data_IF_956454705783
#
_entry.id   IF_956454705783
#
_cell.length_a   1.000
_cell.length_b   1.000
_cell.length_c   1.000
_cell.angle_alpha   90.00
_cell.angle_beta   90.00
_cell.angle_gamma   90.00
#
_symmetry.space_group_name_H-M   'P 1'
#
loop_
_entity.id
_entity.type
_entity.pdbx_description
1 polymer ?
#
# COMPACT_ATOMS: atom_id res chain seq x y z
N UNK A 1 30.59 -0.91 -3.80
CA UNK A 1 30.04 -1.25 -2.67
C UNK A 1 28.38 -1.01 -2.98
N UNK A 2 27.56 -2.36 -3.34
CA UNK A 2 26.57 -2.85 -3.80
C UNK A 2 25.63 -1.62 -4.12
N UNK A 3 25.02 -0.74 -4.56
CA UNK A 3 23.27 0.30 -3.89
C UNK A 3 22.23 -0.66 -4.07
N UNK A 4 21.79 -0.39 -2.57
CA UNK A 4 20.47 -0.92 -2.52
C UNK A 4 19.03 -0.39 -2.47
N UNK A 5 18.41 -0.58 -3.95
CA UNK A 5 17.46 0.20 -4.38
C UNK A 5 15.87 -0.98 -4.39
N UNK A 6 15.34 -0.23 -3.84
CA UNK A 6 13.84 -0.35 -3.87
C UNK A 6 12.99 0.71 -4.35
N UNK A 7 11.78 0.20 -4.49
CA UNK A 7 10.97 1.06 -5.00
C UNK A 7 10.15 2.84 -4.25
N UNK A 8 10.31 2.86 -3.36
CA UNK A 8 10.15 3.77 -2.20
C UNK A 8 11.65 4.43 -1.62
N UNK A 9 12.86 3.86 -1.91
CA UNK A 9 14.10 4.35 -1.48
C UNK A 9 15.50 3.93 -1.73
N UNK A 10 16.27 4.37 -2.09
CA UNK A 10 17.82 3.89 -2.55
C UNK A 10 18.35 4.15 -1.14
N UNK A 11 19.37 3.24 -1.22
CA UNK A 11 20.43 3.30 -0.24
C UNK A 11 22.24 3.59 -1.11
N UNK A 12 22.67 4.28 -0.96
CA UNK A 12 23.76 4.52 -1.35
C UNK A 12 25.25 4.57 -0.61
N UNK A 13 26.46 5.07 -1.30
CA UNK A 13 27.50 5.86 -0.41
C UNK A 13 27.28 6.83 0.45
N UNK A 14 26.49 7.79 -0.03
CA UNK A 14 26.20 9.16 0.61
C UNK A 14 24.97 9.63 1.60
N UNK A 15 24.00 8.37 1.36
CA UNK A 15 22.90 8.25 2.12
C UNK A 15 21.74 7.58 1.81
N UNK A 16 20.64 7.98 2.55
CA UNK A 16 19.33 7.26 2.71
C UNK A 16 18.46 8.40 1.17
N UNK A 17 18.26 7.90 -0.02
CA UNK A 17 17.53 8.31 -0.78
C UNK A 17 15.87 7.87 -0.82
N UNK A 18 15.07 8.84 -0.41
CA UNK A 18 13.53 8.54 -0.40
C UNK A 18 12.89 8.91 -1.59
N UNK A 19 12.50 7.66 -2.29
CA UNK A 19 11.83 7.88 -3.83
C UNK A 19 10.32 7.94 -3.92
N UNK A 20 10.12 8.90 -4.59
CA UNK A 20 8.58 9.15 -5.29
C UNK A 20 8.61 9.60 -6.68
N UNK A 21 7.73 8.80 -7.44
CA UNK A 21 7.56 8.76 -8.71
C UNK A 21 8.94 8.92 -9.75
N UNK A 22 9.91 7.92 -8.74
CA UNK A 22 11.15 7.85 -9.41
C UNK A 22 12.15 9.05 -9.52
N UNK A 23 11.89 9.87 -8.61
CA UNK A 23 12.61 10.78 -8.43
C UNK A 23 13.17 10.91 -6.78
N UNK A 24 14.04 11.30 -6.65
CA UNK A 24 14.60 11.46 -4.91
C UNK A 24 14.20 13.03 -4.62
N UNK A 25 13.28 12.98 -3.44
CA UNK A 25 12.75 14.08 -2.98
C UNK A 25 13.26 14.41 -1.52
N UNK A 26 13.67 13.42 -0.76
CA UNK A 26 14.74 13.53 0.43
C UNK A 26 16.11 13.04 0.23
N UNK A 27 16.94 13.38 0.77
CA UNK A 27 18.47 12.60 1.29
C UNK A 27 18.61 13.01 2.74
N UNK A 28 18.71 11.74 3.43
CA UNK A 28 18.79 11.54 4.64
C UNK A 28 20.27 11.07 4.58
N UNK A 29 21.61 11.88 5.15
CA UNK A 29 23.19 11.46 4.93
C UNK A 29 23.04 10.73 6.51
N UNK A 30 24.33 9.62 6.07
CA UNK A 30 24.19 8.93 7.51
C UNK A 30 24.29 9.26 8.81
N UNK A 31 25.58 10.33 8.70
CA UNK A 31 25.78 11.01 9.93
C UNK A 31 24.50 11.98 10.74
N UNK A 32 23.38 12.41 10.15
CA UNK A 32 22.13 12.26 10.52
C UNK A 32 21.44 11.30 11.48
N UNK A 33 21.77 10.21 10.85
CA UNK A 33 20.81 9.13 11.29
C UNK A 33 21.32 8.85 12.46
N UNK A 34 20.46 8.80 13.63
CA UNK A 34 20.74 8.60 15.22
C UNK A 34 20.57 7.28 15.14
N UNK A 35 19.44 6.61 14.78
CA UNK A 35 18.81 5.23 14.81
C UNK A 35 18.41 4.57 13.69
N UNK A 36 18.27 3.16 13.52
CA UNK A 36 17.92 3.05 12.41
C UNK A 36 17.10 1.42 13.12
N UNK A 37 16.05 0.97 12.70
CA UNK A 37 15.17 -0.30 13.18
C UNK A 37 14.13 -0.98 12.60
N UNK A 38 13.88 -2.04 12.22
CA UNK A 38 12.78 -2.77 12.01
C UNK A 38 11.78 -3.18 12.39
N UNK A 39 10.48 -2.58 11.93
CA UNK A 39 9.48 -2.75 12.37
C UNK A 39 8.27 -3.25 11.56
N UNK A 40 7.38 -4.03 12.18
CA UNK A 40 6.33 -4.60 11.08
C UNK A 40 5.27 -3.39 11.05
N UNK A 41 4.85 -3.33 9.59
CA UNK A 41 3.69 -2.33 10.02
C UNK A 41 2.55 -2.65 8.33
N UNK A 42 1.67 -2.12 8.46
CA UNK A 42 0.92 -2.70 7.42
C UNK A 42 0.89 -1.57 5.94
N UNK A 43 1.08 -2.47 4.80
CA UNK A 43 1.30 -2.06 3.32
C UNK A 43 0.31 -0.66 3.39
N UNK A 44 -0.65 -0.37 3.50
CA UNK A 44 -1.58 1.09 3.59
C UNK A 44 -0.95 1.98 4.93
N UNK A 45 -1.01 2.99 4.75
CA UNK A 45 -0.80 4.11 5.79
C UNK A 45 -1.78 4.20 6.77
N UNK A 46 -3.45 4.14 6.12
CA UNK A 46 -4.15 4.77 6.18
C UNK A 46 -4.92 3.47 6.46
N UNK A 47 -4.35 2.24 7.04
CA UNK A 47 -5.08 0.55 6.54
C UNK A 47 -6.41 0.70 6.96
N UNK A 48 -7.32 1.43 7.87
CA UNK A 48 -8.36 1.58 8.31
C UNK A 48 -9.60 1.97 7.28
N UNK A 49 -9.19 3.22 6.94
CA UNK A 49 -9.73 3.79 5.42
C UNK A 49 -9.39 3.01 4.56
N UNK A 50 -8.78 2.10 3.84
CA UNK A 50 -8.93 1.41 2.59
C UNK A 50 -9.15 0.64 3.21
N UNK A 51 -9.43 -0.34 4.27
CA UNK A 51 -10.33 -1.02 4.64
C UNK A 51 -11.76 -0.87 4.53
N UNK A 52 -12.21 0.31 4.94
CA UNK A 52 -13.31 0.75 5.23
C UNK A 52 -14.07 0.68 3.98
N UNK A 53 -13.27 1.00 3.09
CA UNK A 53 -13.64 1.65 1.52
C UNK A 53 -13.56 0.15 1.01
N UNK A 54 -13.27 -0.94 1.11
CA UNK A 54 -13.03 -1.89 0.37
C UNK A 54 -14.40 -2.72 0.76
N UNK A 55 -14.58 -2.79 2.36
CA UNK A 55 -15.75 -3.38 2.43
C UNK A 55 -16.87 -2.61 1.67
N UNK A 56 -17.18 -1.24 1.47
CA UNK A 56 -18.38 -0.39 1.15
C UNK A 56 -18.36 -0.60 -0.77
N UNK A 57 -16.83 -0.88 -1.13
CA UNK A 57 -17.05 -1.57 -2.49
C UNK A 57 -17.42 -2.84 -2.65
N UNK A 58 -17.00 -4.14 -2.21
CA UNK A 58 -17.91 -4.88 -2.07
C UNK A 58 -19.30 -5.19 -1.18
N UNK A 59 -19.77 -4.44 -0.77
CA UNK A 59 -21.15 -4.10 -0.73
C UNK A 59 -21.99 -3.94 -1.12
N UNK A 60 -21.23 -2.47 -2.23
CA UNK A 60 -22.26 -2.20 -3.45
C UNK A 60 -21.86 -3.12 -4.69
N UNK A 61 -21.34 -4.35 -4.50
CA UNK A 61 -20.87 -5.18 -5.93
C UNK A 61 -22.38 -5.79 -5.49
N UNK A 62 -22.40 -6.20 -4.25
CA UNK A 62 -23.54 -7.36 -4.05
C UNK A 62 -24.79 -6.38 -4.46
N UNK A 63 -24.83 -5.62 -3.34
CA UNK A 63 -25.93 -4.56 -4.15
C UNK A 63 -26.44 -4.40 -5.40
N UNK A 64 -25.52 -4.23 -6.28
CA UNK A 64 -25.66 -3.77 -7.70
C UNK A 64 -25.79 -5.49 -8.28
N UNK A 65 -25.85 -6.18 -7.89
CA UNK A 65 -25.58 -7.86 -8.38
C UNK A 65 -27.00 -8.14 -8.15
N UNK A 66 -27.61 -7.86 -7.14
CA UNK A 66 -29.02 -8.40 -6.66
C UNK A 66 -29.94 -7.76 -7.15
N UNK A 67 -29.60 -6.43 -7.61
CA UNK A 67 -30.69 -5.60 -8.16
C UNK A 67 -30.83 -5.48 -10.33
N UNK A 68 -29.32 -5.97 -10.10
CA UNK A 68 -29.48 -6.81 -11.84
C UNK A 68 -29.85 -7.83 -12.02
N UNK A 69 -30.08 -8.79 -11.01
CA UNK A 69 -31.14 -9.97 -11.49
C UNK A 69 -32.35 -10.13 -10.61
N UNK A 70 -32.32 -9.26 -9.96
CA UNK A 70 -34.15 -9.45 -9.26
C UNK A 70 -34.87 -8.18 -10.02
N UNK A 71 -34.19 -7.60 -10.22
CA UNK A 71 -34.82 -5.92 -11.19
C UNK A 71 -34.77 -5.06 -9.84
N UNK A 72 -35.30 -4.01 -10.15
CA UNK A 72 -36.13 -3.04 -9.19
C UNK A 72 -37.97 -2.87 -9.20
N UNK A 73 -38.30 -3.23 -8.14
CA UNK A 73 -39.93 -3.11 -7.84
C UNK A 73 -40.23 -1.61 -7.82
N UNK A 74 -40.88 -0.84 -8.79
CA UNK A 74 -41.58 0.51 -8.78
C UNK A 74 -43.28 0.05 -8.98
N UNK A 75 -44.03 0.67 -7.78
CA UNK A 75 -45.61 0.49 -8.18
C UNK A 75 -45.84 -0.79 -8.27
N UNK A 76 -45.56 -2.49 -7.99
CA UNK A 76 -45.82 -3.39 -7.75
C UNK A 76 -45.61 -4.03 -9.63
N UNK A 77 -44.87 -3.34 -10.20
CA UNK A 77 -44.41 -3.39 -11.48
C UNK A 77 -42.67 -3.72 -11.04
N UNK A 78 -42.56 -4.77 -11.72
CA UNK A 78 -41.09 -5.06 -11.90
C UNK A 78 -40.02 -4.91 -12.40
N UNK A 79 -39.27 -3.70 -13.05
CA UNK A 79 -38.56 -3.31 -14.12
C UNK A 79 -37.02 -3.90 -13.65
N UNK A 80 -37.13 -4.60 -15.28
CA UNK A 80 -35.29 -5.29 -15.41
C UNK A 80 -35.60 -4.60 -16.62
N UNK A 81 -33.74 -4.53 -16.01
CA UNK A 81 -32.78 -3.65 -17.00
C UNK A 81 -31.45 -4.49 -17.70
N UNK A 82 -32.63 -4.96 -18.66
CA UNK A 82 -31.83 -5.97 -19.70
C UNK A 82 -30.68 -5.64 -20.59
N UNK A 83 -31.23 -4.47 -20.86
CA UNK A 83 -30.50 -3.12 -22.16
C UNK A 83 -29.23 -3.07 -20.69
N UNK A 84 -29.09 -2.52 -19.75
CA UNK A 84 -27.75 -2.10 -18.86
C UNK A 84 -27.01 -3.67 -18.39
N UNK A 85 -27.27 -4.97 -18.11
CA UNK A 85 -26.94 -5.77 -18.30
C UNK A 85 -25.44 -6.02 -18.21
N UNK A 86 -25.32 -5.88 -19.28
CA UNK A 86 -23.58 -6.21 -19.61
C UNK A 86 -22.72 -5.04 -18.88
N UNK A 87 -23.17 -3.65 -19.22
CA UNK A 87 -22.39 -2.59 -18.09
C UNK A 87 -22.46 -2.73 -16.49
N UNK A 88 -23.30 -2.61 -15.81
CA UNK A 88 -24.07 -3.54 -14.59
C UNK A 88 -22.95 -4.58 -14.28
N UNK A 89 -22.79 -5.95 -15.16
CA UNK A 89 -21.84 -6.80 -14.83
C UNK A 89 -20.03 -5.97 -14.91
N UNK A 90 -19.90 -5.35 -15.94
CA UNK A 90 -18.70 -4.72 -15.99
C UNK A 90 -18.34 -3.97 -14.76
N UNK A 91 -19.65 -2.89 -13.89
CA UNK A 91 -19.15 -2.19 -12.90
C UNK A 91 -18.94 -3.24 -11.79
N UNK A 92 -20.02 -4.69 -11.42
CA UNK A 92 -19.83 -5.32 -10.35
C UNK A 92 -18.61 -6.24 -10.55
N UNK A 93 -17.63 -6.47 -11.20
CA UNK A 93 -16.40 -6.95 -11.53
C UNK A 93 -15.42 -5.79 -11.19
N UNK A 94 -15.82 -4.24 -11.64
CA UNK A 94 -14.44 -3.43 -10.91
C UNK A 94 -15.04 -3.38 -9.51
N UNK A 95 -15.96 -3.36 -8.71
CA UNK A 95 -16.21 -3.09 -7.62
C UNK A 95 -15.54 -4.09 -6.74
N UNK A 96 -16.25 -5.67 -7.17
CA UNK A 96 -15.32 -6.52 -6.23
C UNK A 96 -13.62 -6.25 -6.50
N UNK A 97 -12.72 -6.53 -7.93
CA UNK A 97 -11.88 -5.92 -7.85
C UNK A 97 -10.94 -4.94 -7.18
N UNK A 98 -12.02 -3.76 -6.83
CA UNK A 98 -11.09 -2.63 -6.17
C UNK A 98 -11.76 -3.19 -4.13
N UNK A 99 -12.34 -3.59 -4.20
CA UNK A 99 -12.70 -4.71 -3.02
C UNK A 99 -12.12 -5.41 -2.58
N UNK A 100 -11.35 -6.64 -3.69
CA UNK A 100 -10.43 -7.18 -2.99
C UNK A 100 -8.59 -6.90 -2.54
N UNK A 101 -8.72 -5.82 -3.61
CA UNK A 101 -7.24 -5.42 -3.37
C UNK A 101 -7.38 -4.07 -2.40
N UNK A 102 -8.15 -3.41 -2.23
CA UNK A 102 -8.46 -2.72 -0.81
C UNK A 102 -8.28 -3.44 0.51
N UNK A 103 -8.94 -4.61 0.46
CA UNK A 103 -8.86 -5.76 1.45
C UNK A 103 -7.03 -6.45 1.91
N UNK A 104 -7.15 -6.53 0.58
CA UNK A 104 -5.65 -7.08 0.85
C UNK A 104 -4.78 -6.06 0.82
N UNK A 105 -4.64 -5.07 0.72
CA UNK A 105 -3.64 -4.07 0.96
C UNK A 105 -3.54 -3.11 2.09
N UNK A 106 -4.81 -3.16 3.04
CA UNK A 106 -4.96 -3.03 4.52
C UNK A 106 -4.24 -4.30 5.63
N UNK A 107 -4.70 -5.49 4.63
CA UNK A 107 -4.39 -6.42 6.04
C UNK A 107 -2.99 -6.93 5.82
N UNK A 108 -2.38 -6.51 4.55
CA UNK A 108 -0.72 -7.18 4.23
C UNK A 108 0.24 -6.52 4.95
N UNK A 109 0.76 -7.38 5.42
CA UNK A 109 1.90 -7.02 6.89
C UNK A 109 3.15 -6.41 5.98
N UNK A 110 4.29 -5.66 5.61
CA UNK A 110 5.16 -5.29 5.06
C UNK A 110 5.93 -5.00 6.14
N UNK A 111 7.77 -5.39 6.06
CA UNK A 111 8.49 -5.00 7.03
C UNK A 111 8.80 -3.28 6.90
N UNK A 112 9.19 -2.22 7.61
CA UNK A 112 9.22 -1.25 7.60
C UNK A 112 10.86 -0.68 8.37
N UNK A 113 11.05 0.30 7.75
CA UNK A 113 12.75 0.59 8.37
C UNK A 113 12.65 2.03 8.97
N UNK A 114 11.98 1.87 10.47
CA UNK A 114 12.10 3.30 10.97
C UNK A 114 13.37 4.12 10.98
N UNK A 115 13.48 5.01 10.60
CA UNK A 115 14.97 5.80 10.73
C UNK A 115 14.42 7.20 11.32
N UNK A 116 15.17 7.41 12.42
CA UNK A 116 15.75 8.44 13.45
C UNK A 116 16.24 9.31 13.01
N UNK A 117 16.26 10.68 12.38
CA UNK A 117 17.06 11.66 12.15
C UNK A 117 17.15 13.34 11.96
N UNK A 118 17.73 13.82 13.33
CA UNK A 118 17.49 15.21 13.62
C UNK A 118 15.83 15.28 14.32
N UNK A 119 15.31 14.19 15.03
CA UNK A 119 14.34 14.28 15.85
C UNK A 119 12.84 13.73 14.96
N UNK A 120 13.16 13.35 13.51
CA UNK A 120 12.20 13.18 12.85
C UNK A 120 12.20 11.51 12.80
N UNK A 121 11.11 11.03 12.52
CA UNK A 121 10.78 9.82 12.17
C UNK A 121 10.37 9.62 10.57
N UNK A 122 11.13 8.46 9.97
CA UNK A 122 10.94 8.45 8.89
C UNK A 122 10.44 6.99 8.50
N UNK A 123 9.14 6.97 7.82
CA UNK A 123 9.08 5.12 7.84
C UNK A 123 9.59 4.74 6.35
N UNK A 124 10.08 3.95 6.17
CA UNK A 124 10.86 3.47 4.74
C UNK A 124 9.71 1.81 4.62
N UNK A 125 8.68 1.38 3.67
CA UNK A 125 8.15 0.33 3.67
C UNK A 125 9.42 -0.36 2.68
N UNK A 126 9.57 -1.83 3.10
CA UNK A 126 9.82 -2.53 2.00
C UNK A 126 9.37 -3.23 0.78
N UNK A 127 8.82 -2.93 0.04
CA UNK A 127 8.28 -3.35 -1.04
C UNK A 127 8.88 -4.68 -1.58
N UNK A 128 9.99 -4.05 -2.60
CA UNK A 128 10.92 -5.33 -3.52
C UNK A 128 11.59 -5.93 -2.55
N UNK A 129 12.35 -5.00 -1.22
CA UNK A 129 13.56 -5.95 -0.71
C UNK A 129 13.39 -6.89 0.67
N UNK A 130 12.08 -6.99 0.66
CA UNK A 130 11.09 -7.81 1.69
C UNK A 130 12.52 -8.60 2.08
N UNK A 131 13.17 -9.76 1.36
CA UNK A 131 13.98 -11.30 1.16
C UNK A 131 14.78 -10.09 1.90
N UNK A 132 15.84 -9.02 1.32
CA UNK A 132 16.91 -8.63 1.91
C UNK A 132 16.91 -7.63 3.17
N UNK A 133 16.48 -8.06 4.15
CA UNK A 133 16.13 -7.38 5.17
C UNK A 133 17.45 -7.46 5.88
N UNK A 134 18.67 -8.19 6.25
CA UNK A 134 19.53 -8.45 7.21
C UNK A 134 20.74 -7.91 5.98
N UNK A 135 20.92 -7.87 4.84
CA UNK A 135 21.45 -7.26 3.88
C UNK A 135 21.45 -5.75 3.96
N UNK A 136 19.92 -5.12 4.22
CA UNK A 136 19.90 -3.62 4.23
C UNK A 136 20.32 -3.22 5.79
N UNK A 137 20.21 -3.90 6.83
CA UNK A 137 20.84 -3.46 8.51
C UNK A 137 21.48 -3.51 8.31
N UNK A 138 22.84 -4.81 7.89
CA UNK A 138 23.89 -4.76 7.71
C UNK A 138 24.59 -3.79 6.77
N UNK A 139 23.93 -3.23 5.98
CA UNK A 139 24.64 -2.10 5.06
C UNK A 139 24.82 -0.93 6.51
N UNK A 140 23.30 -0.47 6.19
CA UNK A 140 23.29 0.66 7.90
C UNK A 140 24.18 0.28 8.51
N UNK A 141 24.61 -0.74 9.26
CA UNK A 141 25.37 -0.70 10.27
C UNK A 141 26.92 -0.50 10.14
N UNK A 142 27.11 -0.84 8.75
CA UNK A 142 28.86 -0.63 8.58
C UNK A 142 28.41 1.23 7.74
N UNK A 143 27.78 1.65 7.81
CA UNK A 143 28.09 3.15 7.95
C UNK A 143 27.62 3.88 9.43
N UNK A 144 27.56 3.29 10.51
CA UNK A 144 27.45 4.29 11.61
C UNK A 144 26.69 3.87 12.11
N UNK A 145 25.39 3.71 10.92
CA UNK A 145 23.71 3.52 12.11
C UNK A 145 23.93 2.84 13.25
N UNK A 146 23.17 3.17 14.49
CA UNK A 146 22.75 2.18 14.87
C UNK A 146 21.74 1.61 14.78
N UNK A 147 21.93 0.34 14.77
CA UNK A 147 20.67 -0.64 14.17
C UNK A 147 20.52 -1.68 15.26
#
# INVERSE_FOLDING_TARGET
>A
MNEIVDANFKLTSEGIHLIRNKFTYHLIEYHEVESAFLKEGRLARNWIIVLFFGGISLFLAIFLLFHLVNGVSIDEKTVRFYNLFGQGLIAVFVLIGVGIFSIYSALNIVPIIVVNSQGKIFQIRLLKSQKRKKEILEFLKTKGVKV
#
